data_IF_881483742863
#
_entry.id   IF_881483742863
#
_cell.length_a   1.000
_cell.length_b   1.000
_cell.length_c   1.000
_cell.angle_alpha   90.00
_cell.angle_beta   90.00
_cell.angle_gamma   90.00
#
_symmetry.space_group_name_H-M   'P 1'
#
loop_
_entity.id
_entity.type
_entity.pdbx_description
1 polymer ?
#
# COMPACT_ATOMS: atom_id res chain seq x y z
N UNK A 1 10.40 9.85 -5.73
CA UNK A 1 11.21 9.40 -4.44
C UNK A 1 12.35 9.82 -4.93
N UNK A 2 12.56 9.89 -6.57
CA UNK A 2 14.18 9.82 -6.90
C UNK A 2 14.56 11.49 -6.21
N UNK A 3 13.75 12.77 -6.03
CA UNK A 3 13.81 13.84 -6.12
C UNK A 3 14.10 13.92 -4.36
N UNK A 4 12.95 12.93 -4.03
CA UNK A 4 12.54 13.53 -2.76
C UNK A 4 12.97 11.82 -1.88
N UNK A 5 14.45 11.79 -1.05
CA UNK A 5 14.93 10.84 -0.97
C UNK A 5 14.65 10.70 0.64
N UNK A 6 13.71 11.53 1.60
CA UNK A 6 13.08 11.27 2.76
C UNK A 6 11.87 10.80 3.25
N UNK A 7 11.00 10.67 1.91
CA UNK A 7 9.55 9.73 1.52
C UNK A 7 9.51 8.33 1.46
N UNK A 8 8.87 7.88 1.93
CA UNK A 8 8.31 6.39 2.29
C UNK A 8 7.54 5.59 1.63
N UNK A 9 7.22 4.54 1.17
CA UNK A 9 6.33 4.01 0.60
C UNK A 9 5.75 3.06 1.71
N UNK A 10 4.15 2.91 1.51
CA UNK A 10 3.67 1.51 2.20
C UNK A 10 2.51 1.70 0.73
N UNK A 11 2.70 0.45 0.23
CA UNK A 11 1.51 -0.16 -0.38
C UNK A 11 0.79 -1.57 0.23
N UNK A 12 -0.08 -1.24 0.38
CA UNK A 12 -1.71 -2.19 1.08
C UNK A 12 -1.95 -2.61 0.22
N UNK A 13 -2.31 -4.03 -0.42
CA UNK A 13 -2.52 -5.34 -1.61
C UNK A 13 -2.35 -6.22 -1.53
N UNK A 14 -3.78 -7.16 -0.91
CA UNK A 14 -3.20 -8.90 -0.52
C UNK A 14 -3.85 -9.26 -1.70
N UNK A 15 -4.70 -10.40 -1.76
CA UNK A 15 -5.76 -10.97 -2.21
C UNK A 15 -7.21 -10.82 -2.02
N UNK A 16 -7.66 -9.78 -3.67
CA UNK A 16 -9.51 -9.70 -2.96
C UNK A 16 -9.76 -11.13 -3.81
N UNK A 17 -9.46 -11.78 -4.61
CA UNK A 17 -10.26 -13.36 -5.43
C UNK A 17 -10.86 -13.85 -4.25
N UNK A 18 -12.25 -14.54 -4.35
CA UNK A 18 -12.67 -15.65 -3.55
C UNK A 18 -11.93 -16.63 -3.87
N UNK A 19 -11.13 -17.17 -4.85
CA UNK A 19 -10.36 -17.84 -5.12
C UNK A 19 -8.68 -17.67 -5.25
N UNK A 20 -8.12 -17.81 -4.30
CA UNK A 20 -6.93 -17.38 -4.19
C UNK A 20 -5.94 -17.83 -5.27
N UNK A 21 -4.73 -17.40 -5.90
CA UNK A 21 -3.94 -17.98 -6.55
C UNK A 21 -2.57 -18.05 -6.28
N UNK A 22 -2.95 -17.20 -4.97
CA UNK A 22 -1.31 -17.49 -4.05
C UNK A 22 -0.47 -16.18 -4.48
N UNK A 23 -0.87 -15.32 -5.94
CA UNK A 23 -0.03 -14.22 -6.00
C UNK A 23 -0.41 -13.26 -5.19
N UNK A 24 -0.12 -12.25 -4.46
CA UNK A 24 -1.21 -11.17 -3.79
C UNK A 24 -0.39 -10.29 -4.49
N UNK A 25 -1.30 -9.03 -4.75
CA UNK A 25 -1.16 -7.57 -5.67
C UNK A 25 0.22 -7.06 -4.55
N UNK A 26 0.38 -7.46 -3.66
CA UNK A 26 1.72 -6.45 -2.79
C UNK A 26 3.21 -7.50 -3.49
N UNK A 27 3.07 -8.91 -4.28
CA UNK A 27 3.94 -9.34 -4.50
C UNK A 27 4.70 -8.59 -6.02
N UNK A 28 3.32 -8.30 -6.89
CA UNK A 28 3.34 -8.33 -8.05
C UNK A 28 3.99 -6.57 -8.17
N UNK A 29 3.71 -5.64 -6.70
CA UNK A 29 3.85 -4.53 -6.09
C UNK A 29 5.53 -4.23 -6.66
N UNK A 30 6.01 -5.24 -5.45
CA UNK A 30 7.25 -5.04 -5.35
C UNK A 30 8.35 -5.27 -6.76
N UNK A 31 7.99 -6.51 -7.61
CA UNK A 31 8.55 -6.81 -8.73
C UNK A 31 8.68 -5.58 -9.72
N UNK A 32 7.46 -5.08 -9.62
CA UNK A 32 6.89 -3.61 -10.54
C UNK A 32 8.09 -2.60 -9.79
N UNK A 33 8.31 -2.07 -8.62
CA UNK A 33 9.03 -1.24 -7.98
C UNK A 33 10.84 -1.93 -7.91
N UNK A 34 10.84 -2.69 -7.55
CA UNK A 34 12.34 -3.29 -8.22
C UNK A 34 12.62 -2.99 -9.52
N UNK A 35 11.82 -3.37 -10.70
CA UNK A 35 12.30 -3.07 -12.02
C UNK A 35 12.11 -1.47 -12.16
N UNK A 36 11.11 -0.69 -11.42
CA UNK A 36 11.44 0.99 -11.40
C UNK A 36 13.10 1.37 -10.73
N UNK A 37 13.77 0.93 -10.53
CA UNK A 37 14.51 1.02 -9.84
C UNK A 37 14.43 2.33 -8.70
N UNK A 38 13.20 2.03 -7.52
CA UNK A 38 12.95 2.15 -6.44
C UNK A 38 14.16 1.51 -5.15
N UNK A 39 14.27 2.11 -4.27
CA UNK A 39 15.20 1.32 -3.37
C UNK A 39 14.24 0.57 -2.10
N UNK A 40 14.23 -0.38 -2.39
CA UNK A 40 13.04 -1.85 -1.50
C UNK A 40 13.49 -1.49 0.05
N UNK A 41 14.31 -0.69 0.46
CA UNK A 41 14.55 -0.27 2.21
C UNK A 41 13.72 0.72 1.71
N UNK A 42 12.85 1.82 1.09
CA UNK A 42 12.02 2.48 1.48
C UNK A 42 10.70 2.21 1.17
N UNK A 43 10.39 0.48 0.60
CA UNK A 43 8.99 0.54 0.66
C UNK A 43 8.77 -0.55 1.69
N UNK A 44 7.35 -0.25 2.23
CA UNK A 44 6.67 -1.37 2.80
C UNK A 44 5.58 -2.15 2.56
N UNK A 45 5.19 -3.35 2.10
CA UNK A 45 4.44 -3.97 1.48
C UNK A 45 2.96 -4.65 2.72
N UNK A 46 1.90 -4.39 2.70
CA UNK A 46 1.52 -4.82 3.30
C UNK A 46 0.56 -5.83 2.54
N UNK A 47 0.48 -7.47 2.91
CA UNK A 47 0.13 -8.24 1.58
C UNK A 47 -1.01 -8.87 2.12
N UNK A 48 -1.68 -8.78 3.08
CA UNK A 48 -3.01 -9.61 3.71
C UNK A 48 -4.32 -8.65 3.53
N UNK A 49 -4.44 -7.88 3.08
CA UNK A 49 -5.68 -6.93 2.81
C UNK A 49 -6.19 -7.77 1.57
N UNK A 50 -7.67 -8.05 1.90
CA UNK A 50 -8.52 -8.18 0.68
C UNK A 50 -9.58 -7.42 0.15
N UNK A 51 -9.55 -5.89 1.04
CA UNK A 51 -10.66 -5.10 0.95
C UNK A 51 -10.05 -3.43 1.28
N UNK A 52 -10.48 -2.53 0.59
CA UNK A 52 -10.50 -1.31 1.52
C UNK A 52 -10.40 -1.12 2.78
N UNK A 53 -11.01 -1.60 3.72
CA UNK A 53 -10.81 -1.52 5.19
C UNK A 53 -10.09 -2.04 5.52
N UNK A 54 -9.34 -2.87 5.45
CA UNK A 54 -8.98 -4.21 6.10
C UNK A 54 -7.53 -3.44 5.29
N UNK A 55 -7.09 -2.71 3.86
CA UNK A 55 -5.97 -1.85 3.68
C UNK A 55 -5.64 -0.85 4.55
N UNK A 56 -6.97 -0.36 5.19
CA UNK A 56 -6.65 1.03 5.90
C UNK A 56 -6.21 0.62 7.76
N UNK A 57 -7.25 -0.52 7.86
CA UNK A 57 -6.88 -0.89 9.75
C UNK A 57 -5.04 -1.82 9.24
N UNK A 58 -5.14 -2.49 8.70
CA UNK A 58 -3.58 -3.22 8.77
C UNK A 58 -2.53 -2.18 8.30
N UNK A 59 -2.76 -1.15 7.33
CA UNK A 59 -1.61 0.03 6.73
C UNK A 59 -1.36 0.82 8.49
N UNK A 60 -2.81 1.57 9.23
CA UNK A 60 -2.23 2.12 10.26
C UNK A 60 -1.61 1.38 11.18
N UNK A 61 -2.00 -0.14 11.54
CA UNK A 61 -1.14 -0.85 12.26
C UNK A 61 0.49 -0.88 12.29
N UNK A 62 0.60 -0.91 10.86
CA UNK A 62 1.61 -0.64 9.97
C UNK A 62 2.46 0.29 10.37
N UNK A 63 1.73 1.66 10.85
CA UNK A 63 2.38 3.10 10.61
C UNK A 63 2.47 3.37 12.43
N UNK A 64 1.82 3.18 13.05
CA UNK A 64 1.71 2.98 14.65
C UNK A 64 1.63 4.31 14.80
N UNK A 65 1.91 5.24 15.56
CA UNK A 65 1.99 6.63 15.79
C UNK A 65 1.87 7.58 14.36
N UNK A 66 2.73 6.86 13.77
CA UNK A 66 3.49 8.19 12.52
C UNK A 66 1.98 8.09 11.37
N UNK A 67 0.92 7.17 11.44
CA UNK A 67 -0.70 6.76 10.44
C UNK A 67 -1.27 8.41 11.17
N UNK A 68 -1.03 9.27 12.26
CA UNK A 68 -1.42 10.56 12.67
C UNK A 68 -0.87 11.43 12.13
N UNK A 69 0.95 11.64 11.61
CA UNK A 69 1.56 12.19 10.72
C UNK A 69 0.96 12.57 9.13
N UNK A 70 1.01 13.90 8.66
CA UNK A 70 0.74 14.28 6.70
C UNK A 70 1.11 12.95 6.28
N UNK A 71 0.32 11.86 5.25
CA UNK A 71 0.75 11.49 3.95
C UNK A 71 -0.08 11.85 3.11
N UNK A 72 -0.09 10.88 2.20
CA UNK A 72 -0.55 11.05 0.70
C UNK A 72 -1.32 9.49 0.46
N UNK A 73 -2.66 9.82 0.02
CA UNK A 73 -3.26 8.65 -0.20
C UNK A 73 -3.60 8.99 -1.78
N UNK A 74 -2.73 7.90 -2.35
CA UNK A 74 -2.76 7.04 -4.14
C UNK A 74 -3.85 6.32 -4.20
N UNK A 75 -4.61 6.77 -5.07
CA UNK A 75 -5.69 5.49 -5.50
C UNK A 75 -6.09 5.58 -6.71
N UNK A 76 -7.23 4.95 -7.60
CA UNK A 76 -7.46 4.98 -8.84
C UNK A 76 -9.09 6.13 -8.78
N UNK A 77 -9.23 6.96 -9.45
CA UNK A 77 -10.18 7.79 -9.12
C UNK A 77 -11.88 7.09 -9.14
N UNK A 78 -11.41 6.86 -9.56
CA UNK A 78 -12.94 5.52 -9.12
C UNK A 78 -12.99 5.30 -7.66
N UNK A 79 -11.89 4.78 -7.10
CA UNK A 79 -12.25 4.11 -5.48
C UNK A 79 -11.77 5.10 -4.11
N UNK A 80 -11.29 6.42 -5.45
CA UNK A 80 -10.77 7.42 -3.94
C UNK A 80 -12.25 7.74 -2.89
N UNK A 81 -13.30 7.93 -3.49
CA UNK A 81 -14.62 8.48 -2.56
C UNK A 81 -14.73 7.14 -1.34
N UNK A 82 -14.33 5.81 -1.91
CA UNK A 82 -14.65 4.72 -0.54
C UNK A 82 -13.25 4.82 0.14
N UNK A 83 -11.71 4.79 -0.39
CA UNK A 83 -10.61 4.91 0.04
C UNK A 83 -10.39 6.16 1.44
N UNK A 84 -10.99 7.43 0.75
CA UNK A 84 -10.85 8.52 2.01
C UNK A 84 -12.24 8.08 3.09
N UNK A 85 -13.58 7.60 3.04
CA UNK A 85 -14.27 7.13 4.40
C UNK A 85 -13.52 5.97 4.77
N UNK A 86 -12.41 5.23 4.25
CA UNK A 86 -11.57 4.68 5.60
C UNK A 86 -10.43 4.70 6.05
N UNK A 87 -9.52 5.50 5.56
CA UNK A 87 -8.60 5.76 5.50
C UNK A 87 -8.28 7.34 6.09
#
# INVERSE_FOLDING_TARGET
MRKHSKLELVFSGGEGRLLTTGVTESALARAFYQEQGLDMNRVQLETGSRNTRENAQRVSKLLGSRCKEPWLLVTSARHMPRAVAEF
#
